data_IF_452608185583
#
_entry.id   IF_452608185583
#
_cell.length_a   1.000
_cell.length_b   1.000
_cell.length_c   1.000
_cell.angle_alpha   90.00
_cell.angle_beta   90.00
_cell.angle_gamma   90.00
#
_symmetry.space_group_name_H-M   'P 1'
#
loop_
_entity.id
_entity.type
_entity.pdbx_description
1 polymer ?
#
# COMPACT_ATOMS: atom_id res chain seq x y z
N UNK A 1 6.03 -3.32 -16.70
CA UNK A 1 5.17 -3.78 -15.73
C UNK A 1 4.76 -2.78 -14.64
N UNK A 2 3.07 -2.15 -14.76
CA UNK A 2 2.44 -1.84 -13.45
C UNK A 2 1.16 -2.94 -12.82
N UNK A 3 1.86 -2.94 -11.61
CA UNK A 3 0.93 -2.98 -10.52
C UNK A 3 -0.13 -1.86 -10.05
N UNK A 4 -1.25 -1.93 -10.63
CA UNK A 4 -2.04 -0.60 -10.00
C UNK A 4 -3.21 -0.70 -8.80
N UNK A 5 -3.66 0.02 -8.14
CA UNK A 5 -4.49 -0.20 -6.92
C UNK A 5 -5.15 1.14 -6.67
N UNK A 6 -6.58 1.16 -6.93
CA UNK A 6 -7.57 2.30 -6.62
C UNK A 6 -8.02 2.45 -5.48
N UNK A 7 -8.38 3.49 -4.65
CA UNK A 7 -8.74 3.59 -4.00
C UNK A 7 -9.88 4.87 -3.56
N UNK A 8 -11.11 4.83 -3.57
CA UNK A 8 -11.68 6.12 -3.21
C UNK A 8 -11.80 6.42 -1.68
N UNK A 9 -11.13 5.73 -0.63
CA UNK A 9 -11.92 5.84 0.81
C UNK A 9 -11.25 5.23 1.64
N UNK A 10 -10.43 6.30 2.59
CA UNK A 10 -9.41 6.05 3.46
C UNK A 10 -10.08 5.02 4.31
N UNK A 11 -10.54 4.34 5.23
CA UNK A 11 -10.88 3.29 5.59
C UNK A 11 -10.32 1.84 4.64
N UNK A 12 -10.13 1.65 3.85
CA UNK A 12 -9.78 0.64 3.33
C UNK A 12 -8.46 0.77 2.89
N UNK A 13 -7.77 1.64 3.60
CA UNK A 13 -6.52 1.37 4.12
C UNK A 13 -6.61 0.25 5.03
N UNK A 14 -7.19 0.54 6.14
CA UNK A 14 -7.64 -0.79 7.00
C UNK A 14 -8.00 -1.79 6.50
N UNK A 15 -6.81 -2.76 6.63
CA UNK A 15 -7.11 -4.30 6.36
C UNK A 15 -6.13 -5.13 6.90
N UNK A 16 -6.93 -6.09 7.17
CA UNK A 16 -6.33 -7.74 7.61
C UNK A 16 -6.17 -8.67 7.10
N UNK A 17 -4.87 -9.87 6.94
CA UNK A 17 -5.13 -10.83 6.64
C UNK A 17 -6.01 -11.47 6.97
N UNK A 18 -7.00 -11.91 5.44
CA UNK A 18 -8.19 -13.21 6.01
C UNK A 18 -7.76 -14.37 5.66
N UNK A 19 -6.92 -14.56 4.98
CA UNK A 19 -6.80 -16.24 4.28
C UNK A 19 -6.78 -16.84 5.74
N UNK A 20 -7.28 -18.48 5.52
CA UNK A 20 -7.24 -19.24 6.93
C UNK A 20 -6.38 -20.17 6.42
N UNK A 21 -5.53 -20.64 5.22
CA UNK A 21 -4.73 -21.66 4.68
C UNK A 21 -3.43 -21.36 5.16
N UNK A 22 -3.15 -22.09 5.78
CA UNK A 22 -1.98 -22.45 7.27
C UNK A 22 -0.49 -22.00 6.06
N UNK A 23 -0.39 -22.69 4.85
CA UNK A 23 0.53 -22.73 4.14
C UNK A 23 0.77 -21.53 3.54
N UNK A 24 -0.75 -20.64 2.93
CA UNK A 24 -0.37 -19.53 2.43
C UNK A 24 0.11 -18.23 3.39
N UNK A 25 -0.76 -18.62 4.96
CA UNK A 25 -0.23 -17.91 6.14
C UNK A 25 0.94 -17.62 6.17
N UNK A 26 1.64 -18.48 6.17
CA UNK A 26 3.49 -18.76 6.38
C UNK A 26 4.12 -18.54 5.63
N UNK A 27 3.77 -18.54 4.02
CA UNK A 27 4.36 -17.69 2.85
C UNK A 27 4.40 -16.57 2.74
N UNK A 28 2.67 -15.56 3.55
CA UNK A 28 2.65 -14.31 2.86
C UNK A 28 3.55 -13.52 4.22
N UNK A 29 2.99 -14.54 5.45
CA UNK A 29 4.20 -13.56 6.48
C UNK A 29 6.02 -13.84 6.28
N UNK A 30 6.57 -14.85 5.75
CA UNK A 30 7.74 -14.79 5.54
C UNK A 30 8.03 -13.49 4.18
N UNK A 31 7.09 -13.83 3.55
CA UNK A 31 7.47 -12.49 2.80
C UNK A 31 7.17 -11.05 3.05
N UNK A 32 5.96 -11.21 3.93
CA UNK A 32 6.02 -9.54 4.40
C UNK A 32 7.07 -9.08 5.59
N UNK A 33 8.24 -10.47 6.24
CA UNK A 33 9.06 -10.41 7.40
C UNK A 33 10.13 -9.71 5.91
N UNK A 34 10.62 -10.48 4.81
CA UNK A 34 11.81 -10.08 3.90
C UNK A 34 11.68 -8.77 3.60
N UNK A 35 10.76 -8.14 3.12
CA UNK A 35 10.13 -7.40 2.97
C UNK A 35 10.25 -6.08 3.85
N UNK A 36 9.96 -6.31 4.89
CA UNK A 36 9.84 -5.55 6.12
C UNK A 36 11.80 -5.04 6.55
N UNK A 37 12.47 -6.34 6.09
CA UNK A 37 13.83 -6.01 6.50
C UNK A 37 14.56 -5.20 5.36
N UNK A 38 13.73 -5.74 4.29
CA UNK A 38 14.76 -5.12 2.87
C UNK A 38 14.24 -3.55 2.84
N UNK A 39 13.45 -2.64 3.61
CA UNK A 39 13.03 -1.74 3.87
C UNK A 39 13.50 -1.09 5.03
N UNK A 40 13.74 -1.69 5.81
CA UNK A 40 15.13 -1.25 7.20
C UNK A 40 14.02 -0.53 7.59
N UNK A 41 12.55 -1.18 7.91
CA UNK A 41 11.18 -1.20 8.65
C UNK A 41 11.56 -0.72 10.75
N UNK A 42 11.07 0.22 11.16
CA UNK A 42 11.56 0.69 12.50
C UNK A 42 10.64 0.49 13.39
N UNK A 43 9.58 -0.08 12.50
CA UNK A 43 8.31 -0.65 13.89
C UNK A 43 8.14 -1.95 14.31
N UNK A 44 7.68 -2.27 15.03
CA UNK A 44 7.55 -3.36 15.87
C UNK A 44 5.86 -4.23 15.47
N UNK A 45 5.02 -3.32 14.39
CA UNK A 45 4.11 -3.10 13.95
C UNK A 45 4.16 -4.01 12.88
N UNK A 46 2.55 -5.60 12.95
CA UNK A 46 2.86 -6.70 12.49
C UNK A 46 1.99 -5.93 11.37
N UNK A 47 2.75 -6.28 9.92
CA UNK A 47 2.54 -5.74 8.55
C UNK A 47 1.37 -6.62 8.47
N UNK A 48 0.65 -7.70 8.58
CA UNK A 48 -0.20 -8.35 8.32
C UNK A 48 -1.73 -7.84 8.72
N UNK A 49 -1.59 -7.04 9.61
CA UNK A 49 -2.53 -6.33 10.52
C UNK A 49 -3.11 -4.75 10.40
N UNK A 50 -4.46 -4.30 10.18
CA UNK A 50 -4.11 -3.09 10.05
C UNK A 50 -4.02 -2.37 8.88
N UNK A 51 -3.31 -2.61 7.90
CA UNK A 51 -2.61 -2.27 6.74
C UNK A 51 -2.32 -2.95 5.72
N UNK A 52 -2.52 -4.24 5.78
CA UNK A 52 -2.57 -5.39 5.26
C UNK A 52 -2.20 -5.36 3.82
N UNK A 53 -3.14 -4.69 3.09
CA UNK A 53 -3.01 -4.41 1.66
C UNK A 53 -1.79 -4.05 1.13
N UNK A 54 -1.82 -2.66 2.02
CA UNK A 54 -0.74 -2.22 1.40
C UNK A 54 0.57 -2.68 1.55
N UNK A 55 1.11 -3.26 2.71
CA UNK A 55 1.86 -4.45 2.68
C UNK A 55 2.16 -5.04 1.83
N UNK A 56 1.00 -5.77 1.43
CA UNK A 56 1.09 -7.12 0.34
C UNK A 56 1.17 -6.55 -0.74
N UNK A 57 1.14 -5.41 -0.93
CA UNK A 57 1.39 -4.63 -2.36
C UNK A 57 2.95 -4.35 -2.69
N UNK A 58 3.40 -3.81 -1.21
CA UNK A 58 4.56 -3.34 -1.35
C UNK A 58 5.45 -5.04 -1.62
N UNK A 59 5.05 -6.20 -0.73
CA UNK A 59 5.72 -7.79 -1.33
C UNK A 59 5.85 -7.83 -2.40
N UNK A 60 4.51 -7.80 -3.34
CA UNK A 60 4.34 -8.01 -4.39
C UNK A 60 5.61 -7.33 -5.96
N UNK A 61 5.37 -5.79 -5.48
CA UNK A 61 6.68 -4.78 -5.89
C UNK A 61 7.87 -5.38 -5.69
N UNK A 62 8.42 -6.01 -4.31
CA UNK A 62 9.64 -6.87 -3.82
C UNK A 62 10.06 -7.77 -4.87
N UNK A 63 8.96 -8.78 -4.74
CA UNK A 63 9.25 -9.86 -5.38
C UNK A 63 9.48 -9.79 -7.01
N UNK A 64 8.59 -9.05 -7.42
CA UNK A 64 8.94 -9.16 -8.95
C UNK A 64 10.22 -8.13 -9.23
N UNK A 65 10.81 -7.01 -8.42
CA UNK A 65 12.13 -6.28 -8.64
C UNK A 65 13.05 -7.31 -8.48
N UNK A 66 12.99 -8.12 -7.31
CA UNK A 66 13.72 -9.16 -7.09
C UNK A 66 14.29 -10.37 -8.25
N UNK A 67 13.10 -10.63 -9.21
CA UNK A 67 13.45 -11.68 -10.14
C UNK A 67 14.03 -10.36 -10.93
N UNK A 68 14.33 -9.58 -11.16
CA UNK A 68 14.83 -8.85 -12.35
C UNK A 68 13.54 -7.60 -13.17
N UNK A 69 12.27 -7.84 -12.91
CA UNK A 69 11.28 -7.00 -13.75
C UNK A 69 11.45 -5.63 -13.51
N UNK A 70 11.23 -4.80 -14.53
CA UNK A 70 10.76 -3.55 -14.93
C UNK A 70 9.19 -3.27 -14.04
N UNK A 71 9.10 -3.77 -12.85
CA UNK A 71 7.87 -3.47 -12.04
C UNK A 71 8.11 -1.98 -11.45
N UNK A 72 6.48 -1.38 -11.28
CA UNK A 72 5.70 -0.19 -10.86
C UNK A 72 4.47 -0.30 -9.81
N UNK A 73 4.37 0.60 -8.98
CA UNK A 73 3.38 -0.11 -8.09
C UNK A 73 2.68 1.75 -8.18
N UNK A 74 1.67 1.69 -8.83
CA UNK A 74 0.18 2.99 -8.66
C UNK A 74 -0.48 2.80 -7.81
N UNK A 75 -0.18 4.02 -7.10
CA UNK A 75 -1.84 4.35 -5.65
C UNK A 75 -2.78 4.86 -6.52
N UNK A 76 -4.28 4.91 -7.16
CA UNK A 76 -5.02 5.74 -7.93
C UNK A 76 -5.98 5.67 -6.81
N UNK A 77 -5.20 7.60 -6.36
CA UNK A 77 -6.33 8.00 -5.13
C UNK A 77 -7.70 8.92 -5.36
N UNK A 78 -8.60 8.29 -5.39
CA UNK A 78 -9.68 9.49 -6.19
C UNK A 78 -10.94 10.29 -5.09
N UNK A 79 -10.52 11.65 -4.78
CA UNK A 79 -11.29 12.24 -4.38
C UNK A 79 -12.55 12.91 -4.67
N UNK A 80 -13.22 13.62 -4.09
CA UNK A 80 -14.89 14.07 -4.16
C UNK A 80 -15.59 12.72 -4.44
N UNK A 81 -15.63 11.72 -4.47
CA UNK A 81 -16.40 10.71 -4.71
C UNK A 81 -17.55 11.00 -3.55
N UNK A 82 -18.87 11.14 -3.93
CA UNK A 82 -19.79 11.37 -3.33
C UNK A 82 -20.38 10.18 -3.20
N UNK A 83 -20.28 8.92 -3.78
CA UNK A 83 -21.26 7.63 -3.18
C UNK A 83 -20.65 7.15 -2.05
N UNK A 84 -19.25 7.42 -1.68
CA UNK A 84 -18.90 6.50 -0.91
C UNK A 84 -18.28 7.38 0.35
N UNK A 85 -18.25 8.85 0.50
CA UNK A 85 -18.26 9.77 1.74
C UNK A 85 -16.50 9.68 1.30
N UNK A 86 -15.59 9.67 0.28
CA UNK A 86 -14.70 9.80 0.20
C UNK A 86 -14.05 10.85 0.92
N UNK A 87 -12.40 10.88 0.30
CA UNK A 87 -11.92 12.23 0.55
C UNK A 87 -12.31 13.38 -0.27
N UNK A 88 -12.01 14.82 0.46
CA UNK A 88 -12.74 15.89 -0.64
C UNK A 88 -11.12 16.38 -0.96
N UNK A 89 -10.16 16.29 -0.45
CA UNK A 89 -8.87 16.64 -1.15
C UNK A 89 -7.83 16.32 -0.60
N UNK A 90 -6.23 16.03 -1.97
CA UNK A 90 -5.55 15.66 -1.89
C UNK A 90 -4.46 15.84 -0.66
N UNK A 91 -4.94 16.51 0.21
CA UNK A 91 -4.68 16.31 1.52
C UNK A 91 -4.79 15.70 2.71
N UNK A 92 -5.72 15.24 2.39
CA UNK A 92 -6.45 14.27 3.33
C UNK A 92 -5.72 12.79 2.85
N UNK A 93 -5.68 12.45 1.70
CA UNK A 93 -4.84 11.64 1.17
C UNK A 93 -3.63 11.49 1.89
N UNK A 94 -3.03 12.28 1.27
CA UNK A 94 -1.24 13.06 1.87
C UNK A 94 -1.59 12.42 3.28
N UNK A 95 -2.36 12.86 4.30
CA UNK A 95 -2.01 13.12 5.55
C UNK A 95 -2.19 11.19 5.79
N UNK A 96 -3.27 10.95 5.31
CA UNK A 96 -3.31 9.31 5.61
C UNK A 96 -1.86 8.51 4.96
N UNK A 97 -1.71 8.92 3.85
CA UNK A 97 -0.33 8.03 3.65
C UNK A 97 1.05 8.29 4.47
N UNK A 98 0.73 9.55 4.65
CA UNK A 98 2.10 9.72 6.03
C UNK A 98 2.21 9.14 7.09
N UNK A 99 0.62 9.06 7.62
CA UNK A 99 0.26 8.34 9.03
C UNK A 99 0.71 6.87 8.63
N UNK A 100 -0.13 6.29 7.71
CA UNK A 100 0.13 4.52 7.38
C UNK A 100 2.50 4.44 6.98
N UNK A 101 2.85 5.89 6.79
CA UNK A 101 4.31 5.21 6.91
C UNK A 101 4.82 4.99 7.90
N UNK A 102 4.24 6.04 8.61
CA UNK A 102 4.82 6.15 10.50
C UNK A 102 4.53 4.97 11.00
N UNK A 103 3.17 4.30 10.88
CA UNK A 103 2.88 3.17 11.05
C UNK A 103 3.58 1.67 10.76
N UNK A 104 3.88 1.98 9.64
CA UNK A 104 4.80 0.98 9.65
C UNK A 104 6.48 1.09 9.22
N UNK A 105 6.90 2.15 10.26
CA UNK A 105 8.00 2.85 10.26
C UNK A 105 8.88 2.60 9.26
N UNK A 106 8.57 3.65 7.76
CA UNK A 106 8.88 2.62 6.47
C UNK A 106 9.31 4.62 6.21
N UNK A 107 10.47 5.46 6.20
CA UNK A 107 10.74 6.57 5.28
C UNK A 107 10.66 6.49 4.06
N UNK A 108 12.34 7.32 3.87
CA UNK A 108 12.88 6.87 2.88
C UNK A 108 13.50 5.77 2.54
N UNK A 109 12.65 4.91 1.34
CA UNK A 109 13.26 3.14 1.30
C UNK A 109 13.68 2.69 -0.09
N UNK A 110 13.99 1.98 -0.39
CA UNK A 110 14.67 1.44 -1.74
C UNK A 110 13.41 1.03 -2.75
N UNK A 111 12.39 0.81 -2.70
CA UNK A 111 11.09 1.00 -3.19
C UNK A 111 10.49 2.29 -3.77
N UNK A 112 10.74 3.15 -3.20
CA UNK A 112 10.22 4.28 -3.08
C UNK A 112 10.11 5.31 -4.39
N UNK A 113 11.38 4.95 -5.60
CA UNK A 113 11.00 5.49 -6.52
C UNK A 113 10.40 4.83 -7.81
N UNK A 114 9.84 3.29 -7.26
CA UNK A 114 9.53 2.72 -8.08
C UNK A 114 7.83 2.60 -7.71
N UNK A 115 7.39 3.50 -7.05
CA UNK A 115 6.04 3.83 -6.07
C UNK A 115 5.62 5.52 -6.72
N UNK A 116 4.43 5.11 -7.48
CA UNK A 116 3.99 6.67 -7.59
C UNK A 116 2.45 6.20 -6.96
N UNK A 117 1.80 7.48 -6.73
CA UNK A 117 0.54 8.19 -5.77
C UNK A 117 -0.13 9.24 -6.81
N UNK A 118 -1.25 8.60 -7.47
CA UNK A 118 -1.67 9.42 -8.54
C UNK A 118 -3.29 10.22 -8.32
N UNK A 119 -3.63 11.48 -7.78
CA UNK A 119 -4.93 11.81 -7.03
C UNK A 119 -5.66 12.27 -8.52
N UNK A 120 -6.85 11.82 -8.06
CA UNK A 120 -7.96 12.16 -9.71
C UNK A 120 -9.48 12.63 -9.17
N UNK A 121 -9.81 13.63 -9.43
CA UNK A 121 -10.58 14.14 -8.76
C UNK A 121 -11.85 13.93 -9.22
N UNK A 122 -12.86 13.07 -9.12
CA UNK A 122 -14.28 12.07 -10.09
C UNK A 122 -15.10 13.49 -10.42
N UNK A 123 -14.90 14.44 -9.89
CA UNK A 123 -15.94 15.48 -10.80
C UNK A 123 -14.98 15.77 -12.45
N UNK A 124 -13.74 15.82 -12.24
CA UNK A 124 -13.18 15.99 -13.37
C UNK A 124 -13.24 15.07 -14.39
N UNK A 125 -14.00 13.61 -14.30
CA UNK A 125 -14.32 12.39 -15.33
C UNK A 125 -15.79 12.23 -15.60
N UNK A 126 -16.50 13.70 -15.39
CA UNK A 126 -17.99 13.49 -16.14
C UNK A 126 -18.01 14.50 -17.32
#
# INVERSE_FOLDING_TARGET
>A
MFLVEAKSYIQKLISTLQTKDEDSVKRILQNLREVKNYLRSKTNFDWSKGLYQYTNRLAHLYLLRKNGLCAYLVFVFFISDSQVKGPTTVSEWKGAIKLLHSCLGIGKHKLRARIANIFVDVNQLQ
#
